data_IF_927280551946
#
_entry.id   IF_927280551946
#
_cell.length_a   1.000
_cell.length_b   1.000
_cell.length_c   1.000
_cell.angle_alpha   90.00
_cell.angle_beta   90.00
_cell.angle_gamma   90.00
#
_symmetry.space_group_name_H-M   'P 1'
#
loop_
_entity.id
_entity.type
_entity.pdbx_description
1 polymer ?
#
# COMPACT_ATOMS: atom_id res chain seq x y z
N UNK A 1 -19.93 19.31 -20.29
CA UNK A 1 -21.07 18.66 -19.76
C UNK A 1 -22.16 19.12 -19.10
N UNK A 2 -23.18 19.23 -19.62
CA UNK A 2 -23.95 20.20 -18.06
C UNK A 2 -23.97 19.17 -16.64
N UNK A 3 -23.91 19.96 -16.18
CA UNK A 3 -24.23 18.87 -14.30
C UNK A 3 -25.41 17.78 -14.20
N UNK A 4 -26.62 17.86 -14.86
CA UNK A 4 -27.61 16.76 -14.71
C UNK A 4 -27.50 15.95 -15.72
N UNK A 5 -26.51 15.98 -16.62
CA UNK A 5 -26.19 14.97 -17.79
C UNK A 5 -25.18 14.26 -17.74
N UNK A 6 -24.24 15.07 -16.58
CA UNK A 6 -23.21 14.37 -16.50
C UNK A 6 -23.83 13.53 -15.03
N UNK A 7 -24.58 13.70 -14.37
CA UNK A 7 -25.38 13.05 -13.20
C UNK A 7 -26.01 11.69 -14.30
N UNK A 8 -27.06 12.40 -14.28
CA UNK A 8 -27.85 11.34 -15.48
C UNK A 8 -27.20 9.81 -16.15
N UNK A 9 -25.63 10.02 -16.72
CA UNK A 9 -24.96 9.46 -17.29
C UNK A 9 -24.06 8.71 -16.60
N UNK A 10 -23.83 9.01 -15.36
CA UNK A 10 -23.02 8.36 -14.30
C UNK A 10 -23.81 7.23 -13.20
N UNK A 11 -24.99 7.81 -13.13
CA UNK A 11 -26.24 6.79 -12.58
C UNK A 11 -26.36 6.11 -13.31
N UNK A 12 -26.60 5.86 -14.76
CA UNK A 12 -26.98 4.83 -15.68
C UNK A 12 -25.75 3.89 -16.12
N UNK A 13 -24.70 4.28 -16.06
CA UNK A 13 -22.96 3.50 -15.99
C UNK A 13 -23.32 2.91 -14.73
N UNK A 14 -23.91 3.52 -13.67
CA UNK A 14 -23.01 2.27 -12.64
C UNK A 14 -24.13 1.86 -11.65
N UNK A 15 -25.19 2.05 -11.87
CA UNK A 15 -26.46 2.06 -10.51
C UNK A 15 -26.48 2.88 -9.38
N UNK A 16 -25.35 3.43 -9.08
CA UNK A 16 -25.02 4.71 -7.64
C UNK A 16 -26.54 5.36 -7.44
N UNK A 17 -27.05 5.44 -6.69
CA UNK A 17 -27.89 6.79 -6.15
C UNK A 17 -27.91 7.86 -6.30
N UNK A 18 -28.61 8.50 -7.26
CA UNK A 18 -27.83 9.91 -7.49
C UNK A 18 -27.35 10.88 -6.50
N UNK A 19 -27.68 11.00 -5.38
CA UNK A 19 -27.56 11.70 -4.22
C UNK A 19 -25.60 11.27 -3.82
N UNK A 20 -25.35 10.21 -3.69
CA UNK A 20 -23.66 9.01 -3.64
C UNK A 20 -23.45 10.02 -4.77
N UNK A 21 -23.56 10.16 -5.98
CA UNK A 21 -22.55 10.30 -7.60
C UNK A 21 -22.46 12.23 -7.00
N UNK A 22 -23.60 12.62 -6.90
CA UNK A 22 -23.19 13.84 -6.63
C UNK A 22 -22.73 14.63 -5.51
N UNK A 23 -22.62 13.80 -4.22
CA UNK A 23 -21.17 14.07 -3.34
C UNK A 23 -20.02 13.46 -3.78
N UNK A 24 -19.80 13.12 -4.98
CA UNK A 24 -18.54 12.84 -5.27
C UNK A 24 -18.58 13.34 -6.29
N UNK A 25 -18.79 13.85 -7.22
CA UNK A 25 -18.63 15.11 -8.18
C UNK A 25 -18.35 16.34 -7.58
N UNK A 26 -18.85 16.55 -6.62
CA UNK A 26 -18.97 17.93 -5.85
C UNK A 26 -17.19 18.02 -4.68
N UNK A 27 -17.02 17.09 -4.34
CA UNK A 27 -15.77 16.18 -3.92
C UNK A 27 -14.34 16.45 -4.93
N UNK A 28 -14.51 16.01 -6.15
CA UNK A 28 -13.79 16.74 -7.44
C UNK A 28 -13.73 17.31 -8.31
N UNK A 29 -14.68 18.39 -7.96
CA UNK A 29 -14.71 19.83 -8.33
C UNK A 29 -13.42 20.76 -7.69
N UNK A 30 -12.82 21.57 -8.94
CA UNK A 30 -11.79 22.43 -8.64
C UNK A 30 -12.49 23.55 -8.01
N UNK A 31 -11.59 23.86 -6.77
CA UNK A 31 -12.29 25.28 -6.12
C UNK A 31 -11.34 26.61 -6.73
N UNK A 32 -11.48 27.05 -7.57
CA UNK A 32 -11.06 28.07 -7.99
C UNK A 32 -10.31 28.92 -6.99
N UNK A 33 -10.41 29.04 -6.15
CA UNK A 33 -9.95 30.41 -4.83
C UNK A 33 -8.90 29.65 -4.55
N UNK A 34 -8.69 28.77 -4.60
CA UNK A 34 -7.72 27.47 -4.13
C UNK A 34 -6.01 26.88 -5.62
N UNK A 35 -5.24 25.87 -5.13
CA UNK A 35 -4.77 25.83 -5.45
C UNK A 35 -5.12 24.33 -5.67
N UNK A 36 -5.21 23.96 -7.10
CA UNK A 36 -6.26 23.00 -7.66
C UNK A 36 -4.92 22.26 -8.24
N UNK A 37 -4.52 20.87 -7.76
CA UNK A 37 -4.33 19.50 -8.37
C UNK A 37 -5.40 18.95 -10.01
N UNK A 38 -4.51 19.36 -10.85
CA UNK A 38 -5.46 18.44 -11.82
C UNK A 38 -5.53 17.06 -11.43
N UNK A 39 -4.62 16.49 -11.38
CA UNK A 39 -4.77 14.79 -11.17
C UNK A 39 -5.83 14.69 -10.02
N UNK A 40 -6.91 15.41 -8.85
CA UNK A 40 -7.33 15.13 -7.70
C UNK A 40 -8.81 16.08 -8.21
N UNK A 41 -8.38 16.96 -8.49
CA UNK A 41 -9.14 17.62 -8.50
C UNK A 41 -9.86 17.83 -10.06
N UNK A 42 -10.75 16.89 -10.65
CA UNK A 42 -10.85 16.47 -11.91
C UNK A 42 -11.95 17.13 -12.95
N UNK A 43 -13.20 18.06 -12.26
CA UNK A 43 -14.00 18.51 -12.70
C UNK A 43 -13.78 19.63 -12.15
N UNK A 44 -13.62 20.88 -13.58
CA UNK A 44 -13.72 22.32 -13.38
C UNK A 44 -14.67 23.00 -14.07
N UNK A 45 -15.40 23.55 -13.32
CA UNK A 45 -17.36 24.37 -13.48
C UNK A 45 -16.82 25.57 -14.32
N UNK A 46 -17.46 25.58 -15.58
CA UNK A 46 -17.28 26.89 -16.11
C UNK A 46 -18.97 27.10 -16.78
N UNK A 47 -19.83 27.99 -15.60
CA UNK A 47 -20.77 28.53 -15.85
C UNK A 47 -21.41 26.94 -15.36
N UNK A 48 -22.78 27.04 -16.49
CA UNK A 48 -23.36 25.15 -16.02
C UNK A 48 -22.75 24.29 -16.61
N UNK A 49 -21.49 24.37 -17.26
CA UNK A 49 -20.82 23.31 -17.45
C UNK A 49 -19.82 22.79 -17.17
N UNK A 50 -19.07 21.72 -16.68
CA UNK A 50 -18.02 20.61 -16.34
C UNK A 50 -17.12 20.60 -17.89
N UNK A 51 -16.00 21.11 -17.53
CA UNK A 51 -14.62 20.84 -18.38
C UNK A 51 -14.06 19.70 -17.83
N UNK A 52 -14.03 18.54 -18.33
CA UNK A 52 -13.42 17.52 -18.11
C UNK A 52 -11.49 17.50 -18.61
N UNK A 53 -10.70 17.33 -17.71
CA UNK A 53 -9.48 17.16 -18.33
C UNK A 53 -9.34 16.06 -18.76
N UNK A 54 -9.02 15.45 -19.99
CA UNK A 54 -9.15 13.76 -20.58
C UNK A 54 -7.97 13.05 -19.91
N UNK A 55 -7.11 13.82 -20.02
CA UNK A 55 -5.46 12.75 -19.14
C UNK A 55 -5.47 12.67 -18.05
N UNK A 56 -6.00 13.61 -16.90
CA UNK A 56 -5.84 13.13 -15.91
C UNK A 56 -7.09 12.26 -15.27
N UNK A 57 -8.15 12.52 -16.44
CA UNK A 57 -9.23 10.93 -15.48
C UNK A 57 -8.46 10.02 -16.22
N UNK A 58 -7.99 9.75 -17.26
CA UNK A 58 -7.61 8.53 -17.82
C UNK A 58 -6.34 7.86 -17.04
N UNK A 59 -5.33 8.86 -16.57
CA UNK A 59 -3.75 8.73 -16.36
C UNK A 59 -3.81 8.72 -14.77
N UNK A 60 -5.16 9.43 -14.04
CA UNK A 60 -5.20 9.37 -12.64
C UNK A 60 -4.58 7.70 -11.79
N UNK A 61 -4.22 7.51 -11.10
CA UNK A 61 -4.69 6.31 -10.05
C UNK A 61 -5.47 6.65 -9.52
N UNK A 62 -6.45 5.82 -9.23
CA UNK A 62 -7.69 6.17 -7.97
C UNK A 62 -7.03 5.86 -6.60
N UNK A 63 -6.18 5.30 -6.17
CA UNK A 63 -5.55 5.92 -5.12
C UNK A 63 -5.00 7.19 -4.95
N UNK A 64 -4.12 7.84 -5.50
CA UNK A 64 -3.80 9.00 -5.51
C UNK A 64 -5.45 9.95 -5.47
N UNK A 65 -6.12 9.76 -6.13
CA UNK A 65 -7.70 10.35 -5.84
C UNK A 65 -8.47 10.53 -4.68
N UNK A 66 -8.13 8.88 -4.18
CA UNK A 66 -8.98 8.78 -3.18
C UNK A 66 -8.22 9.76 -2.22
N UNK A 67 -7.25 9.29 -1.99
CA UNK A 67 -6.52 10.00 -0.73
C UNK A 67 -5.91 11.21 -0.60
N UNK A 68 -6.14 11.78 -2.04
CA UNK A 68 -6.50 13.48 -2.03
C UNK A 68 -7.48 13.86 -1.49
N UNK A 69 -8.95 12.92 -1.88
CA UNK A 69 -10.08 13.48 -1.75
C UNK A 69 -10.02 12.93 0.55
N UNK A 70 -9.30 12.23 0.59
CA UNK A 70 -9.32 12.19 2.17
C UNK A 70 -8.82 13.28 3.02
N UNK A 71 -7.53 13.47 2.57
CA UNK A 71 -6.92 14.53 3.31
C UNK A 71 -7.81 16.07 3.08
N UNK A 72 -8.38 16.03 1.28
CA UNK A 72 -9.32 17.68 1.60
C UNK A 72 -10.48 17.39 2.46
N UNK A 73 -10.78 15.63 3.37
CA UNK A 73 -12.06 15.46 4.38
C UNK A 73 -11.36 16.00 5.31
N UNK A 74 -9.99 16.21 5.34
CA UNK A 74 -9.50 16.57 7.02
C UNK A 74 -9.25 15.04 7.78
N UNK A 75 -9.03 13.94 6.78
CA UNK A 75 -8.80 13.02 7.61
C UNK A 75 -7.39 12.88 7.57
N UNK A 76 -6.57 12.74 8.39
CA UNK A 76 -4.71 12.68 8.47
C UNK A 76 -4.27 10.77 8.31
N UNK A 77 -3.15 11.03 8.41
CA UNK A 77 -2.36 9.52 8.26
C UNK A 77 -3.18 8.87 9.70
N UNK A 78 -2.63 9.36 10.80
CA UNK A 78 -2.95 8.96 12.09
C UNK A 78 -4.84 8.07 12.05
N UNK A 79 -5.13 8.99 12.03
CA UNK A 79 -7.28 8.49 11.90
C UNK A 79 -7.01 7.87 11.21
N UNK A 80 -6.64 7.77 10.30
CA UNK A 80 -6.44 6.21 8.93
C UNK A 80 -5.87 5.07 9.62
N UNK A 81 -4.78 5.42 10.01
CA UNK A 81 -4.29 4.11 10.50
C UNK A 81 -5.11 3.27 11.93
N UNK A 82 -5.34 3.60 12.51
CA UNK A 82 -6.55 3.40 13.47
C UNK A 82 -7.63 2.46 12.93
N UNK A 83 -8.05 3.00 11.38
CA UNK A 83 -9.55 2.21 10.62
C UNK A 83 -8.67 1.32 9.65
N UNK A 84 -7.14 1.41 9.55
CA UNK A 84 -6.88 0.52 8.69
C UNK A 84 -6.02 -1.23 9.48
N UNK A 85 -5.70 -0.98 10.84
CA UNK A 85 -6.07 -1.75 11.61
C UNK A 85 -6.59 -2.48 11.97
N UNK A 86 -7.57 -1.61 12.29
CA UNK A 86 -9.49 -2.53 12.12
C UNK A 86 -9.65 -3.34 11.16
N UNK A 87 -9.60 -2.61 10.01
CA UNK A 87 -9.97 -3.92 8.50
C UNK A 87 -9.14 -4.62 8.74
N UNK A 88 -7.88 -4.39 9.08
CA UNK A 88 -6.90 -5.73 9.04
C UNK A 88 -7.33 -6.71 9.90
N UNK A 89 -7.77 -6.47 11.07
CA UNK A 89 -8.09 -7.36 12.53
C UNK A 89 -9.65 -7.90 11.69
N UNK A 90 -10.33 -7.49 11.15
CA UNK A 90 -11.90 -7.79 10.98
C UNK A 90 -11.54 -8.85 9.60
N UNK A 91 -10.78 -8.40 8.55
CA UNK A 91 -10.62 -9.01 7.79
C UNK A 91 -9.90 -10.90 8.05
N UNK A 92 -8.64 -10.54 8.67
CA UNK A 92 -7.83 -11.68 9.55
C UNK A 92 -8.87 -12.62 9.87
N UNK A 93 -9.70 -12.32 11.03
CA UNK A 93 -11.07 -12.93 12.09
C UNK A 93 -12.50 -12.92 11.32
N UNK A 94 -12.80 -12.49 10.58
CA UNK A 94 -13.92 -12.73 9.96
C UNK A 94 -13.42 -13.14 8.05
N UNK A 95 -12.37 -13.35 7.76
CA UNK A 95 -12.41 -13.81 6.88
C UNK A 95 -11.22 -15.38 6.98
N UNK A 96 -12.40 -16.71 6.05
CA UNK A 96 -11.64 -17.71 5.67
C UNK A 96 -10.35 -17.71 5.31
N UNK A 97 -9.43 -17.97 6.18
CA UNK A 97 -7.96 -17.95 6.02
C UNK A 97 -7.64 -19.81 5.92
N UNK A 98 -6.74 -20.02 4.82
CA UNK A 98 -6.38 -21.43 4.48
C UNK A 98 -5.97 -22.00 5.40
N UNK A 99 -5.62 -21.58 6.28
CA UNK A 99 -5.45 -22.29 7.70
C UNK A 99 -5.65 -22.29 9.51
N UNK A 100 -5.90 -22.57 10.31
CA UNK A 100 -6.14 -21.71 11.63
C UNK A 100 -5.11 -20.91 12.00
N UNK A 101 -5.72 -19.83 12.29
CA UNK A 101 -4.61 -18.54 12.83
C UNK A 101 -5.60 -18.25 14.05
N UNK A 102 -4.93 -17.84 15.69
CA UNK A 102 -4.90 -17.34 16.40
C UNK A 102 -4.34 -15.51 16.22
N UNK A 103 -5.61 -14.98 15.82
CA UNK A 103 -4.96 -13.20 15.88
C UNK A 103 -5.55 -12.86 17.57
N UNK A 104 -4.59 -11.90 17.28
CA UNK A 104 -4.49 -11.03 18.85
C UNK A 104 -4.99 -9.63 18.16
N UNK A 105 -6.49 -8.81 19.33
CA UNK A 105 -6.32 -7.78 18.65
C UNK A 105 -4.99 -6.90 19.15
N UNK A 106 -5.19 -5.60 18.17
CA UNK A 106 -4.61 -4.51 18.52
C UNK A 106 -4.76 -3.93 20.01
N UNK A 107 -3.81 -3.43 20.62
CA UNK A 107 -3.84 -3.02 21.96
C UNK A 107 -2.58 -3.02 22.83
N UNK A 108 -2.43 -2.58 23.91
CA UNK A 108 -1.25 -2.49 25.16
C UNK A 108 -1.16 -3.49 25.62
N UNK A 109 -0.03 -3.95 25.71
CA UNK A 109 0.53 -5.60 26.84
C UNK A 109 1.37 -5.50 27.68
N UNK A 110 1.47 -5.94 28.48
CA UNK A 110 2.04 -5.37 29.84
C UNK A 110 1.90 -4.63 31.29
N UNK A 111 2.55 -4.27 32.13
CA UNK A 111 2.02 -3.58 33.29
C UNK A 111 2.50 -2.07 32.96
N UNK A 112 1.55 -1.29 33.83
CA UNK A 112 2.01 0.27 34.07
C UNK A 112 3.71 0.45 33.74
N UNK A 113 4.00 0.98 33.21
CA UNK A 113 5.59 1.62 32.96
C UNK A 113 6.53 0.34 31.95
N UNK A 114 6.10 -0.48 31.61
CA UNK A 114 6.64 -1.63 31.09
C UNK A 114 5.25 -2.22 29.89
N UNK A 115 4.89 -1.10 29.15
CA UNK A 115 3.69 -1.27 28.32
C UNK A 115 4.70 -1.69 26.68
N UNK A 116 4.12 -2.28 25.92
CA UNK A 116 3.88 -2.40 24.25
C UNK A 116 2.84 -2.48 23.71
N UNK A 117 2.26 -1.36 22.55
CA UNK A 117 1.47 -1.36 21.86
C UNK A 117 1.98 -2.18 20.51
N UNK A 118 1.00 -3.62 20.58
CA UNK A 118 1.05 -4.72 19.39
C UNK A 118 -0.26 -4.44 18.45
N UNK A 119 0.09 -3.77 16.74
CA UNK A 119 -0.92 -3.92 15.97
C UNK A 119 -1.47 -4.70 15.69
N UNK A 120 -0.54 -6.11 15.13
CA UNK A 120 -0.91 -7.79 14.82
C UNK A 120 0.09 -8.28 15.36
N UNK A 121 -0.47 -9.16 15.62
CA UNK A 121 -0.12 -10.53 16.30
C UNK A 121 -0.83 -12.06 15.94
N UNK A 122 -0.08 -12.81 14.91
CA UNK A 122 -0.90 -13.51 14.46
C UNK A 122 0.05 -14.89 14.67
N UNK A 123 -0.79 -16.06 15.39
CA UNK A 123 0.11 -17.38 15.90
C UNK A 123 -0.60 -18.18 14.64
N UNK A 124 0.55 -18.83 14.08
CA UNK A 124 0.30 -20.23 13.26
C UNK A 124 0.71 -21.48 13.66
N UNK A 125 0.91 -22.43 13.27
CA UNK A 125 1.06 -23.72 13.66
C UNK A 125 2.84 -23.80 13.65
N UNK A 126 3.71 -22.91 12.88
CA UNK A 126 5.34 -22.92 13.46
C UNK A 126 5.64 -21.59 12.91
N UNK A 127 4.61 -20.77 12.97
CA UNK A 127 5.30 -19.31 13.05
C UNK A 127 4.27 -17.85 13.87
N UNK A 128 5.12 -17.27 14.59
CA UNK A 128 4.57 -16.13 15.14
C UNK A 128 4.69 -15.12 13.89
N UNK A 129 3.79 -14.29 13.45
CA UNK A 129 3.73 -13.13 12.39
C UNK A 129 3.43 -12.07 13.25
N UNK A 130 4.04 -10.77 13.36
CA UNK A 130 4.16 -9.78 14.10
C UNK A 130 4.11 -8.63 13.31
N UNK A 131 3.22 -7.65 13.14
CA UNK A 131 3.66 -6.58 12.09
C UNK A 131 3.21 -5.03 13.09
N UNK A 132 4.09 -4.03 12.45
CA UNK A 132 3.50 -2.80 12.76
C UNK A 132 2.68 -2.29 11.58
N UNK A 133 1.40 -1.68 11.46
CA UNK A 133 0.74 -1.47 10.84
C UNK A 133 0.60 0.15 10.44
N UNK A 134 1.50 0.07 8.81
CA UNK A 134 1.57 1.95 8.56
C UNK A 134 0.83 2.13 7.60
N UNK A 135 -0.14 3.44 7.78
CA UNK A 135 -0.47 3.93 6.96
C UNK A 135 0.30 5.11 6.10
N UNK A 136 0.40 5.14 4.91
CA UNK A 136 0.90 6.04 3.88
C UNK A 136 0.37 6.43 3.04
N UNK A 137 0.99 7.64 2.63
CA UNK A 137 0.39 8.92 1.11
C UNK A 137 0.41 7.86 0.02
N UNK A 138 -0.12 7.53 -0.66
CA UNK A 138 -0.04 7.35 -2.22
C UNK A 138 1.22 8.22 -2.64
N UNK A 139 2.29 7.47 -2.81
CA UNK A 139 3.49 7.92 -3.87
C UNK A 139 3.12 8.22 -5.31
N UNK A 140 3.81 10.07 -5.14
CA UNK A 140 3.35 10.35 -6.72
C UNK A 140 4.57 11.06 -7.11
N UNK A 141 5.30 11.82 -6.05
CA UNK A 141 6.14 12.69 -6.30
C UNK A 141 7.21 12.04 -5.14
N UNK A 142 8.43 12.87 -5.60
CA UNK A 142 9.86 12.41 -4.90
C UNK A 142 10.04 12.30 -3.34
N UNK A 143 8.92 13.83 -2.95
CA UNK A 143 9.00 13.66 -2.23
C UNK A 143 8.12 13.02 -0.98
N UNK A 144 6.81 12.22 -1.79
CA UNK A 144 6.00 11.75 -1.10
C UNK A 144 6.77 10.05 -0.69
N UNK A 145 7.37 9.72 -1.62
CA UNK A 145 8.32 8.26 -1.47
C UNK A 145 9.57 8.22 -0.49
N UNK A 146 9.82 9.66 -0.13
CA UNK A 146 10.74 10.07 0.66
C UNK A 146 9.54 10.13 2.42
N UNK A 147 9.38 10.78 2.41
CA UNK A 147 8.27 10.85 3.34
C UNK A 147 7.38 9.39 3.92
N UNK A 148 7.12 8.82 2.59
CA UNK A 148 6.42 7.31 2.75
C UNK A 148 7.50 6.46 3.38
N UNK A 149 8.78 6.51 2.87
CA UNK A 149 10.22 5.53 3.38
C UNK A 149 10.38 5.93 4.54
N UNK A 150 10.66 6.91 5.23
CA UNK A 150 10.96 7.41 6.77
C UNK A 150 9.84 6.58 7.61
N UNK A 151 8.76 6.82 7.54
CA UNK A 151 7.44 6.16 7.78
C UNK A 151 7.59 5.31 8.02
N UNK A 152 8.06 3.87 7.21
CA UNK A 152 8.62 2.85 7.00
C UNK A 152 9.63 2.40 7.57
N UNK A 153 10.18 3.15 7.99
CA UNK A 153 11.75 2.64 8.30
C UNK A 153 11.53 2.56 10.23
N UNK A 154 10.45 3.64 10.37
CA UNK A 154 10.05 4.15 11.75
C UNK A 154 9.38 2.95 12.22
N UNK A 155 8.50 2.45 11.59
CA UNK A 155 7.77 0.92 11.80
C UNK A 155 8.57 -0.51 11.43
N UNK A 156 9.62 -0.09 10.78
CA UNK A 156 10.78 -1.33 11.16
C UNK A 156 11.74 -1.57 12.47
N UNK A 157 11.74 -0.32 13.04
CA UNK A 157 12.16 -0.22 14.20
C UNK A 157 11.33 -0.39 15.75
N UNK A 158 9.84 -0.12 15.55
CA UNK A 158 9.46 -0.27 16.41
C UNK A 158 8.66 -2.21 16.27
N UNK A 159 8.60 -2.47 15.14
CA UNK A 159 8.43 -3.70 15.21
C UNK A 159 9.55 -4.79 15.43
N UNK A 160 10.38 -4.25 15.27
CA UNK A 160 11.54 -5.02 16.04
C UNK A 160 11.82 -4.86 17.51
N UNK A 161 11.21 -3.76 18.18
CA UNK A 161 11.10 -3.59 19.51
C UNK A 161 10.17 -4.49 19.86
N UNK A 162 8.48 -4.23 19.61
CA UNK A 162 7.53 -5.22 19.83
C UNK A 162 7.48 -6.57 19.84
N UNK A 163 9.04 -7.12 18.77
CA UNK A 163 8.82 -8.26 18.44
C UNK A 163 10.03 -8.95 19.94
N UNK A 164 10.72 -8.25 20.78
CA UNK A 164 11.79 -8.47 21.69
C UNK A 164 10.68 -8.09 23.17
N UNK A 165 9.51 -7.48 23.06
CA UNK A 165 8.82 -7.09 24.11
C UNK A 165 7.88 -8.71 24.05
N UNK A 166 7.66 -9.21 22.90
CA UNK A 166 6.95 -10.38 22.67
C UNK A 166 7.59 -11.64 23.03
N UNK A 167 8.84 -11.21 22.50
CA UNK A 167 10.01 -12.72 23.27
C UNK A 167 10.12 -12.60 24.84
N UNK A 168 9.99 -11.87 25.54
CA UNK A 168 11.14 -11.37 26.95
C UNK A 168 9.83 -11.60 27.64
N UNK A 169 8.17 -11.44 27.36
CA UNK A 169 6.75 -11.62 28.23
C UNK A 169 5.82 -11.91 27.64
N UNK A 170 6.36 -13.57 27.96
CA UNK A 170 5.28 -14.52 27.27
C UNK A 170 4.07 -14.97 28.16
N UNK A 171 3.89 -13.96 29.39
CA UNK A 171 2.87 -14.35 30.37
C UNK A 171 1.99 -13.49 29.86
N UNK A 172 1.94 -12.51 28.96
CA UNK A 172 0.64 -11.63 28.70
C UNK A 172 0.31 -12.41 27.66
N UNK A 173 1.00 -13.07 26.53
CA UNK A 173 0.57 -13.81 25.31
C UNK A 173 0.29 -15.21 25.17
N UNK A 174 -0.16 -15.92 26.66
CA UNK A 174 -1.10 -17.42 26.88
C UNK A 174 -2.28 -17.40 25.41
N UNK A 175 -2.67 -16.24 25.11
CA UNK A 175 -3.67 -16.96 24.45
C UNK A 175 -3.34 -17.62 23.00
N UNK A 176 -1.65 -17.14 22.53
CA UNK A 176 -1.19 -17.71 21.25
C UNK A 176 -0.55 -19.42 21.89
N UNK A 177 -0.94 -19.61 23.00
CA UNK A 177 -0.53 -21.33 23.43
C UNK A 177 0.86 -21.33 23.23
N UNK A 178 1.23 -22.80 23.45
CA UNK A 178 3.06 -22.78 23.27
C UNK A 178 4.18 -21.99 22.36
N UNK A 179 4.20 -20.50 22.13
CA UNK A 179 4.66 -20.24 20.75
C UNK A 179 6.39 -20.41 21.05
N UNK A 180 7.04 -20.62 22.21
CA UNK A 180 8.82 -20.28 22.67
C UNK A 180 9.25 -21.55 21.76
N UNK A 181 8.67 -22.35 21.09
CA UNK A 181 9.32 -23.09 19.99
C UNK A 181 8.95 -22.68 18.28
N UNK A 182 8.20 -21.99 18.21
CA UNK A 182 7.82 -21.05 16.95
C UNK A 182 8.91 -19.80 16.09
N UNK A 183 8.90 -19.83 15.30
CA UNK A 183 9.87 -18.72 14.75
C UNK A 183 8.55 -17.55 14.53
N UNK A 184 9.40 -16.53 14.84
CA UNK A 184 8.82 -14.76 14.97
C UNK A 184 9.51 -14.42 13.67
N UNK A 185 8.52 -14.17 13.17
CA UNK A 185 8.29 -13.41 11.58
C UNK A 185 7.90 -11.68 11.99
N UNK A 186 8.80 -10.63 12.21
CA UNK A 186 8.93 -9.27 11.98
C UNK A 186 8.34 -8.92 10.50
N UNK A 187 7.28 -7.84 10.62
CA UNK A 187 7.20 -7.34 9.16
C UNK A 187 6.39 -6.26 9.53
N UNK A 188 6.55 -4.86 9.00
CA UNK A 188 5.65 -3.83 8.52
C UNK A 188 4.70 -4.20 7.00
N UNK A 189 3.25 -3.72 7.50
CA UNK A 189 2.17 -4.14 6.83
C UNK A 189 1.79 -2.39 6.46
N UNK A 190 1.24 -2.11 4.93
CA UNK A 190 1.15 -0.78 4.55
C UNK A 190 0.14 -1.17 3.68
N UNK A 191 -0.59 0.12 3.85
CA UNK A 191 -2.06 0.65 3.19
C UNK A 191 -2.19 0.53 1.23
N UNK A 192 -0.76 0.23 0.82
CA UNK A 192 -0.19 0.54 -0.38
C UNK A 192 0.83 -0.03 -1.03
N UNK A 193 0.83 -0.71 -2.32
CA UNK A 193 1.66 -1.23 -2.68
C UNK A 193 3.32 -0.92 -2.87
N UNK A 194 3.13 0.55 -2.48
CA UNK A 194 4.58 1.08 -2.34
C UNK A 194 5.82 1.03 -1.28
N UNK A 195 6.76 0.47 -2.09
CA UNK A 195 7.94 -0.57 -1.40
C UNK A 195 7.57 -1.84 -0.60
N UNK A 196 6.89 -2.46 -1.14
CA UNK A 196 6.42 -3.97 -1.19
C UNK A 196 7.36 -4.42 -1.60
N UNK A 197 7.74 -5.54 -0.99
CA UNK A 197 8.85 -6.43 -1.12
C UNK A 197 10.69 -5.82 -0.79
N UNK A 198 10.22 -4.60 -0.38
CA UNK A 198 11.99 -3.85 0.23
C UNK A 198 12.42 -4.22 2.13
N UNK A 199 12.91 -3.96 2.26
CA UNK A 199 13.38 -4.45 3.51
C UNK A 199 13.86 -2.99 4.12
N UNK A 200 14.39 -2.58 5.49
CA UNK A 200 14.68 -2.10 6.38
C UNK A 200 15.29 -3.04 7.48
N UNK A 201 16.40 -3.01 7.96
CA UNK A 201 17.42 -3.70 9.13
C UNK A 201 16.58 -5.66 8.85
N UNK A 202 16.64 -5.82 8.46
CA UNK A 202 16.11 -6.55 8.00
C UNK A 202 14.68 -7.19 7.72
N UNK A 203 13.78 -6.32 8.97
CA UNK A 203 12.78 -6.24 8.37
C UNK A 203 11.90 -6.24 7.05
N UNK A 204 10.80 -6.66 6.50
CA UNK A 204 10.26 -6.58 5.25
C UNK A 204 8.95 -5.69 5.37
N UNK A 205 8.92 -4.94 3.89
CA UNK A 205 7.83 -4.18 4.08
C UNK A 205 6.60 -4.80 2.81
N UNK A 206 5.17 -5.23 3.22
CA UNK A 206 4.55 -6.09 2.62
C UNK A 206 2.78 -4.88 2.40
N UNK A 207 2.37 -4.88 1.41
CA UNK A 207 0.96 -4.14 1.05
C UNK A 207 -0.22 -5.09 2.05
N UNK A 208 -1.26 -4.49 2.37
CA UNK A 208 -2.03 -5.59 3.00
C UNK A 208 -2.59 -6.39 1.76
N UNK A 209 -3.15 -6.10 0.80
CA UNK A 209 -3.54 -6.96 -0.44
C UNK A 209 -3.03 -8.13 -0.66
N UNK A 210 -1.54 -7.68 -0.58
CA UNK A 210 -0.41 -9.19 -0.99
C UNK A 210 -0.17 -10.16 0.44
N UNK A 211 -0.71 -9.27 1.69
CA UNK A 211 -0.67 -9.63 2.62
C UNK A 211 -1.97 -10.92 2.61
N UNK A 212 -3.06 -10.37 3.09
CA UNK A 212 -4.44 -11.01 3.01
C UNK A 212 -4.87 -11.83 2.44
N UNK A 213 -4.16 -11.50 0.93
CA UNK A 213 -4.23 -12.78 -0.49
C UNK A 213 -3.15 -14.33 0.20
N UNK A 214 -2.33 -13.67 1.02
CA UNK A 214 -1.72 -14.46 1.23
C UNK A 214 -1.64 -15.68 2.25
N UNK A 215 -2.31 -15.09 2.93
CA UNK A 215 -3.10 -15.83 4.48
C UNK A 215 -4.51 -16.41 3.91
N UNK A 216 -5.38 -15.67 2.68
CA UNK A 216 -6.39 -16.33 2.35
C UNK A 216 -6.22 -17.80 1.36
N UNK A 217 -5.06 -18.21 0.94
CA UNK A 217 -4.78 -18.40 -0.82
C UNK A 217 -3.32 -19.30 -0.92
N UNK A 218 -2.59 -18.36 -0.64
CA UNK A 218 -1.31 -18.38 -0.85
C UNK A 218 -1.16 -18.51 -2.41
N UNK A 219 -2.08 -17.23 -2.91
CA UNK A 219 -1.81 -17.08 -4.44
C UNK A 219 -1.92 -15.15 -4.60
N UNK A 220 -1.24 -15.03 -5.58
CA UNK A 220 -0.87 -14.29 -5.60
C UNK A 220 -1.11 -13.72 -7.16
N UNK A 221 -2.39 -13.02 -7.59
CA UNK A 221 -2.65 -12.62 -8.75
C UNK A 221 -2.14 -11.37 -9.08
N UNK A 222 -1.04 -11.06 -10.28
CA UNK A 222 -0.84 -9.88 -10.88
C UNK A 222 -1.68 -9.98 -12.28
N UNK A 223 -2.24 -8.53 -11.96
CA UNK A 223 -3.47 -8.25 -13.29
C UNK A 223 -3.36 -6.58 -13.62
N UNK A 224 -3.01 -6.45 -15.10
CA UNK A 224 -2.78 -5.52 -15.90
C UNK A 224 -4.62 -4.50 -16.03
N UNK A 225 -4.94 -3.52 -15.19
CA UNK A 225 -6.16 -2.86 -15.79
C UNK A 225 -6.01 -2.01 -17.15
N UNK A 226 -6.82 -2.41 -18.00
CA UNK A 226 -6.87 -1.26 -19.24
C UNK A 226 -8.41 -0.91 -19.28
N UNK A 227 -8.33 0.31 -20.73
CA UNK A 227 -10.06 0.94 -20.36
C UNK A 227 -10.83 -0.45 -20.68
N UNK A 228 -10.76 -2.24 -21.53
CA UNK A 228 -11.69 -2.75 -22.24
C UNK A 228 -11.56 -3.95 -20.33
N UNK A 229 -11.02 -3.65 -19.49
CA UNK A 229 -11.12 -4.97 -18.45
C UNK A 229 -9.98 -4.87 -18.16
N UNK A 230 -9.43 -6.12 -17.42
CA UNK A 230 -8.30 -6.40 -16.33
C UNK A 230 -8.33 -8.00 -17.22
N UNK A 231 -6.80 -7.67 -17.46
CA UNK A 231 -6.37 -8.71 -18.22
C UNK A 231 -5.39 -9.34 -16.60
N UNK A 232 -5.35 -11.09 -16.43
CA UNK A 232 -4.20 -11.30 -15.86
C UNK A 232 -2.65 -11.78 -16.42
N UNK A 233 -2.20 -10.86 -15.60
CA UNK A 233 -0.16 -11.21 -16.03
C UNK A 233 0.22 -12.52 -15.98
N UNK A 234 -0.27 -12.76 -14.49
CA UNK A 234 0.52 -14.18 -13.98
C UNK A 234 0.15 -14.55 -12.45
N UNK A 235 0.08 -15.70 -12.31
CA UNK A 235 -0.39 -16.05 -10.97
C UNK A 235 0.69 -16.63 -10.43
N UNK A 236 1.24 -16.68 -8.56
CA UNK A 236 2.14 -16.98 -8.39
C UNK A 236 1.15 -17.35 -7.53
N UNK A 237 1.69 -19.38 -6.73
CA UNK A 237 1.08 -19.46 -5.74
C UNK A 237 2.25 -19.91 -4.77
N UNK A 238 1.91 -19.75 -3.59
CA UNK A 238 3.41 -19.49 -2.63
C UNK A 238 3.75 -21.03 -1.55
N UNK A 239 2.13 -21.88 -1.34
CA UNK A 239 1.83 -22.62 -0.42
C UNK A 239 0.72 -23.51 -0.78
N UNK A 240 0.94 -25.13 -0.64
CA UNK A 240 -0.33 -26.02 -1.35
C UNK A 240 -0.65 -26.90 0.88
N UNK A 241 0.06 -26.08 1.44
CA UNK A 241 0.36 -27.38 2.99
C UNK A 241 0.44 -26.04 4.11
N UNK A 242 0.13 -26.04 5.05
CA UNK A 242 0.31 -25.51 6.69
C UNK A 242 2.04 -25.47 6.63
N UNK A 243 2.66 -26.52 6.50
CA UNK A 243 4.01 -26.68 6.73
C UNK A 243 5.02 -24.82 5.76
N UNK A 244 4.07 -25.86 4.30
CA UNK A 244 4.73 -24.90 3.14
C UNK A 244 4.14 -23.03 3.33
N UNK A 245 3.20 -22.81 4.47
CA UNK A 245 2.71 -21.82 4.77
C UNK A 245 3.61 -21.14 5.40
N UNK A 246 4.33 -21.56 6.34
CA UNK A 246 5.13 -21.02 7.05
C UNK A 246 6.66 -21.36 6.85
N UNK A 247 7.26 -22.45 6.22
CA UNK A 247 8.40 -22.23 5.58
C UNK A 247 8.69 -21.23 4.51
N UNK A 248 7.70 -20.60 3.49
CA UNK A 248 7.59 -20.08 2.29
C UNK A 248 7.27 -18.15 2.57
N UNK A 249 6.76 -17.91 4.21
CA UNK A 249 6.29 -16.92 4.11
C UNK A 249 7.53 -15.91 4.34
N UNK A 250 8.76 -16.25 4.99
CA UNK A 250 9.56 -15.23 4.55
C UNK A 250 10.20 -15.42 2.96
N UNK A 251 9.98 -16.23 2.42
CA UNK A 251 10.43 -15.92 0.67
C UNK A 251 9.11 -15.08 -0.06
N UNK A 252 8.19 -15.54 0.83
CA UNK A 252 6.96 -14.14 0.24
C UNK A 252 7.77 -12.97 0.49
N UNK A 253 8.38 -12.50 1.48
CA UNK A 253 8.14 -11.03 1.87
C UNK A 253 9.10 -10.94 0.82
N UNK A 254 10.21 -11.37 1.00
CA UNK A 254 11.70 -11.35 0.59
C UNK A 254 11.62 -11.45 -1.15
N UNK A 255 11.06 -12.31 -1.92
CA UNK A 255 10.82 -12.51 -3.12
C UNK A 255 9.34 -12.24 -4.07
N UNK A 256 9.16 -10.95 -3.53
CA UNK A 256 7.67 -10.42 -4.17
C UNK A 256 7.77 -10.17 -5.08
N UNK A 257 6.99 -10.39 -6.16
CA UNK A 257 6.40 -10.49 -7.62
C UNK A 257 6.29 -9.16 -7.79
N UNK A 258 5.76 -8.00 -7.04
CA UNK A 258 5.41 -6.82 -7.38
C UNK A 258 6.56 -5.96 -6.67
N UNK A 259 7.96 -6.32 -6.70
CA UNK A 259 9.39 -5.34 -6.25
C UNK A 259 10.09 -6.26 -7.65
N UNK A 260 9.94 -7.59 -8.18
CA UNK A 260 10.69 -7.65 -9.29
C UNK A 260 9.40 -6.70 -10.45
N UNK A 261 8.70 -6.96 -10.39
CA UNK A 261 7.75 -6.27 -11.77
C UNK A 261 8.43 -4.49 -11.58
N UNK A 262 8.22 -3.91 -10.25
CA UNK A 262 8.25 -2.57 -10.06
C UNK A 262 10.17 -2.63 -10.55
N UNK A 263 11.27 -3.43 -10.26
CA UNK A 263 12.54 -2.90 -10.43
C UNK A 263 12.90 -3.15 -11.95
N UNK A 264 12.26 -4.13 -12.67
CA UNK A 264 12.31 -4.21 -13.73
C UNK A 264 11.89 -2.78 -14.90
N UNK A 265 11.31 -2.02 -14.18
CA UNK A 265 10.13 -1.07 -14.86
C UNK A 265 11.51 0.15 -14.52
N UNK A 266 12.26 0.22 -13.09
CA UNK A 266 13.32 1.06 -12.94
C UNK A 266 14.42 1.47 -13.64
N UNK A 267 14.87 2.17 -14.76
CA UNK A 267 15.96 2.59 -15.02
C UNK A 267 17.13 3.65 -14.67
N UNK A 268 18.28 3.69 -14.18
CA UNK A 268 18.78 5.03 -13.69
C UNK A 268 19.87 5.64 -15.24
N UNK A 269 19.54 6.61 -15.37
CA UNK A 269 20.70 7.06 -16.09
C UNK A 269 21.14 8.57 -15.77
N UNK A 270 21.88 8.69 -16.32
CA UNK A 270 22.73 10.04 -15.72
C UNK A 270 22.22 11.15 -16.66
N UNK A 271 21.88 12.27 -15.97
CA UNK A 271 21.75 13.53 -16.36
C UNK A 271 22.34 14.46 -16.21
N UNK A 272 22.95 15.20 -17.29
CA UNK A 272 23.75 15.98 -17.49
C UNK A 272 23.20 18.07 -16.60
N UNK A 273 23.74 17.62 -15.70
CA UNK A 273 23.05 19.05 -15.30
C UNK A 273 23.72 20.22 -15.59
N UNK A 274 23.76 21.24 -16.55
CA UNK A 274 24.40 22.28 -16.99
C UNK A 274 23.98 23.09 -15.86
N UNK A 275 25.60 23.28 -15.35
CA UNK A 275 24.88 24.59 -14.32
C UNK A 275 26.03 25.93 -14.88
N UNK A 276 24.96 27.14 -15.08
CA UNK A 276 25.72 27.87 -15.97
C UNK A 276 26.71 27.69 -17.35
N UNK A 277 26.80 28.48 -17.78
CA UNK A 277 28.38 29.23 -18.72
C UNK A 277 29.73 28.65 -18.35
N UNK A 278 29.81 27.59 -17.04
CA UNK A 278 31.18 27.09 -16.61
C UNK A 278 31.38 25.92 -17.02
N UNK A 279 32.71 25.54 -17.59
CA UNK A 279 32.71 24.14 -17.49
C UNK A 279 32.40 22.93 -16.72
N UNK A 280 32.22 23.20 -16.03
CA UNK A 280 31.78 21.92 -14.38
C UNK A 280 30.45 20.97 -15.19
N UNK A 281 30.52 20.33 -15.37
CA UNK A 281 29.45 19.33 -15.84
C UNK A 281 28.82 18.38 -14.55
N UNK A 282 28.13 18.87 -14.13
CA UNK A 282 27.65 18.55 -13.01
C UNK A 282 26.52 17.02 -13.14
N UNK A 283 27.18 15.91 -13.25
CA UNK A 283 26.28 14.68 -13.49
C UNK A 283 25.04 14.24 -12.82
N UNK A 284 24.24 14.43 -12.75
CA UNK A 284 22.94 14.47 -11.75
C UNK A 284 22.67 12.66 -12.27
N UNK A 285 22.36 11.84 -11.39
CA UNK A 285 21.62 10.20 -11.81
C UNK A 285 19.92 10.79 -11.35
N UNK A 286 19.10 10.23 -12.42
CA UNK A 286 17.70 10.36 -12.85
C UNK A 286 17.06 9.39 -12.51
N UNK A 287 16.24 8.54 -11.36
CA UNK A 287 15.51 7.63 -11.88
C UNK A 287 14.08 7.30 -12.56
N UNK A 288 13.86 6.88 -13.90
CA UNK A 288 12.96 6.88 -14.30
C UNK A 288 12.13 5.17 -14.11
N UNK A 289 11.14 5.47 -14.28
CA UNK A 289 9.69 4.48 -14.19
C UNK A 289 9.72 4.31 -15.35
N UNK A 290 9.46 2.92 -16.17
CA UNK A 290 8.66 2.77 -17.73
C UNK A 290 7.66 2.21 -17.61
N UNK A 291 6.67 2.91 -18.24
CA UNK A 291 5.18 1.66 -18.28
C UNK A 291 5.47 1.11 -19.51
N UNK A 292 6.46 0.68 -20.17
CA UNK A 292 6.57 -0.05 -21.42
C UNK A 292 7.49 -1.78 -20.66
N UNK A 293 7.11 -2.28 -20.26
CA UNK A 293 7.66 -3.18 -19.89
C UNK A 293 8.78 -4.41 -21.13
N UNK A 294 8.61 -3.58 -22.36
CA UNK A 294 9.52 -4.23 -23.09
C UNK A 294 10.83 -3.37 -23.44
N UNK A 295 11.07 -2.10 -22.87
CA UNK A 295 11.91 -1.16 -23.28
C UNK A 295 13.00 -1.52 -21.99
N UNK A 296 13.03 -2.85 -21.08
CA UNK A 296 14.01 -3.21 -20.56
C UNK A 296 14.91 -4.38 -21.40
N UNK A 297 14.60 -4.60 -22.65
CA UNK A 297 15.45 -6.16 -23.41
C UNK A 297 16.34 -5.58 -24.20
N UNK A 298 16.68 -4.42 -24.28
CA UNK A 298 17.74 -3.68 -24.93
C UNK A 298 18.86 -3.30 -24.81
N UNK A 299 19.18 -3.03 -23.21
CA UNK A 299 19.91 -1.90 -23.00
C UNK A 299 20.63 -2.90 -22.11
N UNK A 300 21.00 -4.67 -21.68
CA UNK A 300 21.65 -5.72 -21.55
C UNK A 300 22.46 -6.26 -22.78
N UNK A 301 22.79 -5.47 -23.85
CA UNK A 301 23.59 -6.25 -24.71
C UNK A 301 25.42 -5.17 -24.68
#
# INVERSE_FOLDING_TARGET
MKEPCLLSYIVKLTGIKTQKIKAAVIALEADWTKYNDIWSSMLYPIGEYYLLPFFPIIYSSPYNVIDRLLFKGGFNLDDRGVQFEKYLYNKLTHTANSYPAICMPAGRYGIHGDEEEIDMLISMKKVILIADAKCIHYSVEPLNYSEAWSRLEEGCEQVIRKTEFVKNNPQYFKELGDYTSKEIIPFVITNYPTFTGFSHNGVFIIDSHSFLSYMKSGIMTMRQLSFDGSSILGMKKFYNSEDQFSDNFKKFLSDNPIKHEFLKRIYIHDLPLAVGCDPWHIIGKSAQISNDPQFNISNNS
#
